data_IF_715361494079
#
_entry.id   IF_715361494079
#
_cell.length_a   1.000
_cell.length_b   1.000
_cell.length_c   1.000
_cell.angle_alpha   90.00
_cell.angle_beta   90.00
_cell.angle_gamma   90.00
#
_symmetry.space_group_name_H-M   'P 1'
#
loop_
_entity.id
_entity.type
_entity.pdbx_description
1 polymer ?
#
# COMPACT_ATOMS: atom_id res chain seq x y z
N UNK A 1 -1.40 -25.17 5.90
CA UNK A 1 -1.42 -23.88 5.19
C UNK A 1 -0.67 -23.32 4.95
N UNK A 2 -0.32 -22.55 3.60
CA UNK A 2 0.89 -22.20 3.14
C UNK A 2 0.83 -20.70 3.77
N UNK A 3 2.09 -20.31 4.22
CA UNK A 3 2.28 -18.85 4.47
C UNK A 3 1.80 -18.16 3.69
N UNK A 4 2.37 -18.56 2.01
CA UNK A 4 2.68 -17.76 0.86
C UNK A 4 1.30 -17.12 0.81
N UNK A 5 0.30 -17.39 1.13
CA UNK A 5 -1.57 -17.59 1.05
C UNK A 5 -1.63 -15.77 1.59
N UNK A 6 -1.08 -15.77 3.14
CA UNK A 6 -0.74 -14.65 3.55
C UNK A 6 0.02 -13.48 3.12
N UNK A 7 0.32 -13.69 2.68
CA UNK A 7 1.77 -12.95 2.00
C UNK A 7 0.91 -11.53 0.87
N UNK A 8 -0.01 -12.51 -0.11
CA UNK A 8 -0.20 -11.59 -1.34
C UNK A 8 -1.72 -10.68 -0.48
N UNK A 9 -1.97 -10.72 0.99
CA UNK A 9 -3.35 -9.87 1.47
C UNK A 9 -2.36 -8.55 2.41
N UNK A 10 -1.05 -9.24 2.29
CA UNK A 10 -0.38 -8.45 3.50
C UNK A 10 0.61 -7.25 2.08
N UNK A 11 0.91 -7.64 1.27
CA UNK A 11 1.57 -6.34 0.39
C UNK A 11 0.74 -5.32 -0.14
N UNK A 12 -0.59 -4.96 -0.49
CA UNK A 12 -1.43 -3.82 -0.74
C UNK A 12 -1.66 -3.03 0.78
N UNK A 13 -1.46 -3.93 2.04
CA UNK A 13 -1.52 -3.10 2.97
C UNK A 13 -0.19 -2.54 3.49
N UNK A 14 0.95 -3.12 3.30
CA UNK A 14 2.40 -2.56 2.63
C UNK A 14 2.15 -1.59 2.34
N UNK A 15 1.89 -1.43 0.80
CA UNK A 15 2.29 -0.27 0.34
C UNK A 15 1.40 1.35 1.34
N UNK A 16 0.14 0.65 1.60
CA UNK A 16 -0.30 1.52 2.29
C UNK A 16 0.15 2.14 3.44
N UNK A 17 0.82 1.39 4.31
CA UNK A 17 1.67 2.17 5.15
C UNK A 17 2.45 2.29 4.93
N UNK A 18 3.66 2.15 3.93
CA UNK A 18 4.74 2.98 3.62
C UNK A 18 3.81 3.97 2.70
N UNK A 19 3.17 4.05 1.97
CA UNK A 19 2.50 5.44 1.68
C UNK A 19 2.20 6.75 2.44
N UNK A 20 1.65 6.38 3.93
CA UNK A 20 1.32 7.01 4.92
C UNK A 20 2.68 7.39 5.32
N UNK A 21 3.72 6.74 5.49
CA UNK A 21 4.89 7.10 6.21
C UNK A 21 5.55 8.25 5.30
N UNK A 22 5.42 7.98 3.94
CA UNK A 22 6.15 8.74 3.03
C UNK A 22 5.45 10.24 2.72
N UNK A 23 3.93 10.62 2.73
CA UNK A 23 3.42 11.36 3.10
C UNK A 23 3.72 12.56 3.94
N UNK A 24 3.94 11.86 5.10
CA UNK A 24 4.15 12.30 6.66
C UNK A 24 5.48 13.08 6.15
N UNK A 25 6.63 12.77 5.48
CA UNK A 25 7.76 13.34 5.82
C UNK A 25 7.53 14.71 4.92
N UNK A 26 8.28 15.76 4.98
CA UNK A 26 8.16 17.08 4.38
C UNK A 26 8.45 17.51 3.51
N UNK A 27 9.09 17.14 2.41
CA UNK A 27 9.48 16.58 1.29
C UNK A 27 7.84 16.60 0.25
N UNK A 28 7.91 17.32 -0.96
CA UNK A 28 6.62 17.50 -1.65
C UNK A 28 7.06 16.58 -2.80
N UNK A 29 7.87 15.76 -3.07
CA UNK A 29 8.10 14.63 -4.05
C UNK A 29 7.92 13.46 -3.39
N UNK A 30 8.14 13.25 -2.46
CA UNK A 30 8.34 12.32 -1.08
C UNK A 30 6.35 11.96 -0.54
N UNK A 31 6.25 13.26 -0.32
CA UNK A 31 4.69 12.96 0.26
C UNK A 31 3.55 12.50 -1.37
N UNK A 32 3.94 13.05 -2.53
CA UNK A 32 3.30 12.92 -3.84
C UNK A 32 3.42 11.25 -4.10
N UNK A 33 4.54 10.99 -3.79
CA UNK A 33 4.54 9.13 -3.91
C UNK A 33 4.17 8.43 -3.16
N UNK A 34 4.09 9.02 -1.79
CA UNK A 34 3.52 8.66 -0.51
C UNK A 34 1.67 8.30 -0.74
N UNK A 35 1.46 9.77 -1.75
CA UNK A 35 0.23 9.72 -1.57
C UNK A 35 -0.39 8.47 -3.02
N UNK A 36 0.46 8.22 -3.94
CA UNK A 36 0.47 7.16 -5.00
C UNK A 36 0.57 6.07 -4.29
N UNK A 37 1.22 5.56 -3.33
CA UNK A 37 1.35 4.33 -2.96
C UNK A 37 0.20 4.01 -2.10
N UNK A 38 -0.63 5.21 -1.43
CA UNK A 38 -1.69 5.10 -0.17
C UNK A 38 -2.73 4.31 -1.75
N UNK A 39 -3.05 5.23 -2.89
CA UNK A 39 -4.01 4.96 -3.82
C UNK A 39 -4.04 3.71 -4.48
N UNK A 40 -2.65 3.10 -5.00
CA UNK A 40 -2.06 2.28 -5.31
C UNK A 40 -2.59 1.19 -4.39
N UNK A 41 -2.07 0.94 -3.45
CA UNK A 41 -1.80 -0.05 -2.07
C UNK A 41 -3.60 -0.24 -2.16
N UNK A 42 -4.73 0.77 -1.82
CA UNK A 42 -5.89 0.45 -1.77
C UNK A 42 -6.64 -0.13 -2.80
N UNK A 43 -6.32 0.72 -3.87
CA UNK A 43 -7.24 -0.02 -5.02
C UNK A 43 -6.56 -1.92 -5.05
N UNK A 44 -5.10 -1.90 -4.81
CA UNK A 44 -4.90 -3.45 -5.07
C UNK A 44 -5.78 -4.01 -4.06
N UNK A 45 -5.91 -3.84 -2.81
CA UNK A 45 -6.59 -4.17 -1.73
C UNK A 45 -8.12 -4.56 -2.11
N UNK A 46 -8.58 -3.48 -2.84
CA UNK A 46 -10.18 -3.40 -2.97
C UNK A 46 -10.00 -4.29 -4.17
N UNK A 47 -9.19 -4.72 -5.52
CA UNK A 47 -9.23 -5.57 -6.38
C UNK A 47 -9.06 -6.98 -5.87
N UNK A 48 -7.97 -7.45 -4.64
CA UNK A 48 -7.89 -8.72 -3.90
C UNK A 48 -9.40 -9.28 -3.37
N UNK A 49 -9.85 -8.34 -2.70
CA UNK A 49 -11.31 -8.76 -1.97
C UNK A 49 -12.11 -9.20 -3.14
N UNK A 50 -11.89 -9.05 -4.48
CA UNK A 50 -13.17 -9.50 -5.66
C UNK A 50 -12.35 -10.84 -6.65
N UNK A 51 -11.47 -11.18 -6.04
CA UNK A 51 -10.43 -12.01 -6.74
C UNK A 51 -10.93 -13.64 -5.49
#
# INVERSE_FOLDING_TARGET
MDIIQYLDELEPVGMVLIGLVLFIIPEPATSTLGIGLIVLGGAWWFYEWNR
#
